data_IF_630627605987
#
_entry.id   IF_630627605987
#
_cell.length_a   1.000
_cell.length_b   1.000
_cell.length_c   1.000
_cell.angle_alpha   90.00
_cell.angle_beta   90.00
_cell.angle_gamma   90.00
#
_symmetry.space_group_name_H-M   'P 1'
#
loop_
_entity.id
_entity.type
_entity.pdbx_description
1 polymer ?
#
# COMPACT_ATOMS: atom_id res chain seq x y z
N UNK A 1 2.88 14.90 -3.95
CA UNK A 1 2.66 16.04 -3.06
C UNK A 1 1.00 15.53 -3.76
N UNK A 2 0.17 16.45 -2.48
CA UNK A 2 -0.80 15.84 -2.60
C UNK A 2 -2.00 17.66 -3.18
N UNK A 3 -3.09 17.10 -4.11
CA UNK A 3 -3.81 18.19 -4.78
C UNK A 3 -5.21 17.92 -4.60
N UNK A 4 -5.94 18.69 -4.58
CA UNK A 4 -7.31 18.93 -4.57
C UNK A 4 -7.99 19.39 -5.65
N UNK A 5 -8.68 18.89 -6.99
CA UNK A 5 -9.10 19.22 -7.97
C UNK A 5 -10.43 19.95 -7.66
N UNK A 6 -10.98 21.14 -7.84
CA UNK A 6 -11.91 21.81 -7.08
C UNK A 6 -12.47 22.38 -5.83
N UNK A 7 -12.07 23.64 -6.44
CA UNK A 7 -11.93 24.59 -5.35
C UNK A 7 -13.60 25.26 -4.59
N UNK A 8 -14.61 24.35 -5.18
CA UNK A 8 -15.71 24.40 -4.34
C UNK A 8 -16.30 23.82 -3.45
N UNK A 9 -17.36 24.04 -2.51
CA UNK A 9 -17.81 23.09 -1.33
C UNK A 9 -17.18 22.00 -1.19
N UNK A 10 -17.42 21.05 -2.13
CA UNK A 10 -17.01 19.76 -1.73
C UNK A 10 -15.20 20.07 -1.36
N UNK A 11 -14.65 20.86 -2.07
CA UNK A 11 -12.71 20.88 -2.22
C UNK A 11 -12.36 21.40 -0.98
N UNK A 12 -13.23 22.51 -0.84
CA UNK A 12 -13.25 22.88 1.23
C UNK A 12 -13.00 21.68 2.18
N UNK A 13 -14.42 21.43 1.90
CA UNK A 13 -15.01 20.25 2.93
C UNK A 13 -13.84 18.96 2.95
N UNK A 14 -13.10 18.72 1.77
CA UNK A 14 -11.80 17.73 1.41
C UNK A 14 -10.99 18.15 2.56
N UNK A 15 -10.29 19.40 2.15
CA UNK A 15 -9.41 20.09 2.67
C UNK A 15 -9.75 19.86 4.21
N UNK A 16 -10.66 20.51 4.76
CA UNK A 16 -11.23 20.26 6.46
C UNK A 16 -10.45 18.98 7.00
N UNK A 17 -11.27 18.04 6.09
CA UNK A 17 -11.35 16.38 6.43
C UNK A 17 -9.87 16.05 6.41
N UNK A 18 -8.99 16.40 5.19
CA UNK A 18 -7.44 15.90 5.43
C UNK A 18 -7.06 16.82 6.42
N UNK A 19 -7.25 17.79 6.55
CA UNK A 19 -6.19 18.54 7.72
C UNK A 19 -6.94 18.07 9.38
N UNK A 20 -7.92 17.44 9.31
CA UNK A 20 -8.35 16.95 10.80
C UNK A 20 -7.39 15.58 10.46
N UNK A 21 -7.20 14.56 9.42
CA UNK A 21 -6.24 13.85 9.81
C UNK A 21 -4.65 13.92 9.30
N UNK A 22 -4.53 14.90 9.95
CA UNK A 22 -3.01 15.32 9.71
C UNK A 22 -2.07 15.56 8.40
N UNK A 23 -3.10 15.50 7.54
CA UNK A 23 -2.48 15.62 5.82
C UNK A 23 -2.49 17.29 5.40
N UNK A 24 -1.76 17.59 4.84
CA UNK A 24 -0.94 18.89 4.29
C UNK A 24 -1.66 18.71 2.97
N UNK A 25 -2.27 19.48 2.42
CA UNK A 25 -2.95 19.88 0.84
C UNK A 25 -1.68 21.16 0.44
N UNK A 26 -0.99 20.53 -0.75
CA UNK A 26 -0.04 21.45 -1.03
C UNK A 26 -0.78 22.66 -2.39
N UNK A 27 -1.55 22.44 -2.75
CA UNK A 27 -2.60 22.97 -3.75
C UNK A 27 -4.05 22.80 -3.96
N UNK A 28 -4.85 23.55 -4.24
CA UNK A 28 -5.66 23.28 -5.05
C UNK A 28 -5.81 23.42 -6.58
N UNK A 29 -6.69 22.66 -7.42
CA UNK A 29 -6.48 23.05 -8.93
C UNK A 29 -7.60 23.78 -9.43
N UNK A 30 -7.65 24.36 -10.73
CA UNK A 30 -8.42 24.83 -11.45
C UNK A 30 -7.84 25.25 -13.11
N UNK A 31 -9.15 24.38 -13.65
CA UNK A 31 -8.82 24.75 -14.92
C UNK A 31 -8.31 25.95 -15.79
N UNK A 32 -9.22 26.94 -14.97
CA UNK A 32 -8.49 28.65 -15.26
C UNK A 32 -8.12 29.52 -13.99
N UNK A 33 -6.94 29.93 -13.98
CA UNK A 33 -6.69 30.77 -12.53
C UNK A 33 -6.02 31.97 -13.28
N UNK A 34 -7.09 32.67 -13.11
CA UNK A 34 -6.22 34.10 -13.63
C UNK A 34 -6.32 35.46 -12.82
N UNK A 35 -6.01 35.41 -11.50
CA UNK A 35 -5.30 35.80 -10.44
C UNK A 35 -4.94 34.59 -9.24
N UNK A 36 -3.59 35.41 -8.43
CA UNK A 36 -3.21 34.47 -7.41
C UNK A 36 -4.63 34.64 -6.33
N UNK A 37 -4.75 32.89 -6.25
CA UNK A 37 -5.94 32.77 -5.31
C UNK A 37 -5.45 31.97 -4.11
N UNK A 38 -6.17 32.49 -3.05
CA UNK A 38 -5.89 31.31 -1.67
C UNK A 38 -6.94 30.70 -1.00
N UNK A 39 -7.23 29.42 -0.92
CA UNK A 39 -8.44 29.08 -0.55
C UNK A 39 -8.39 28.43 0.89
N UNK A 40 -8.26 29.04 2.18
CA UNK A 40 -8.15 28.78 3.44
C UNK A 40 -6.96 28.32 3.68
N UNK A 41 -5.65 29.10 3.22
CA UNK A 41 -4.13 29.26 3.02
C UNK A 41 -3.74 28.71 1.92
N UNK A 42 -4.56 27.47 1.48
CA UNK A 42 -4.12 26.86 0.22
C UNK A 42 -4.34 27.13 -1.07
N UNK A 43 -2.58 27.74 -1.53
CA UNK A 43 -2.82 28.69 -2.96
C UNK A 43 -3.47 27.61 -4.37
N UNK A 44 -4.48 28.45 -4.82
CA UNK A 44 -4.62 27.82 -6.22
C UNK A 44 -3.88 28.01 -7.31
N UNK A 45 -3.52 27.06 -8.07
CA UNK A 45 -2.84 26.80 -9.32
C UNK A 45 -3.41 26.07 -10.63
N UNK A 46 -2.94 26.18 -11.71
CA UNK A 46 -3.61 26.32 -12.87
C UNK A 46 -2.86 24.67 -13.42
N UNK A 47 -3.58 24.28 -14.17
CA UNK A 47 -2.69 22.44 -14.38
C UNK A 47 -1.46 22.61 -15.22
N UNK A 48 -1.27 23.74 -15.93
CA UNK A 48 -0.02 24.71 -16.38
C UNK A 48 0.79 24.51 -15.18
N UNK A 49 0.69 24.90 -14.19
CA UNK A 49 1.81 24.56 -13.32
C UNK A 49 1.39 23.63 -12.66
N UNK A 50 0.81 22.75 -12.16
CA UNK A 50 0.96 21.58 -11.73
C UNK A 50 1.87 20.87 -12.38
N UNK A 51 1.74 21.13 -13.62
CA UNK A 51 2.81 19.75 -14.68
C UNK A 51 3.99 20.10 -14.42
N UNK A 52 4.19 20.83 -13.72
CA UNK A 52 5.86 21.31 -13.32
C UNK A 52 6.50 20.24 -12.05
N UNK A 53 5.44 19.72 -11.58
CA UNK A 53 5.52 18.75 -10.13
C UNK A 53 6.07 17.43 -10.46
N UNK A 54 6.65 16.16 -9.48
CA UNK A 54 6.34 14.99 -10.00
C UNK A 54 5.91 14.71 -8.39
N UNK A 55 5.47 13.36 -8.78
CA UNK A 55 4.77 12.88 -8.16
C UNK A 55 3.72 13.40 -7.49
N UNK A 56 2.28 13.32 -8.20
CA UNK A 56 1.09 14.02 -8.36
C UNK A 56 0.27 13.02 -7.37
N UNK A 57 -0.88 13.23 -6.74
CA UNK A 57 -1.95 13.10 -5.94
C UNK A 57 -2.62 13.99 -6.32
N UNK A 58 -3.71 13.34 -7.01
CA UNK A 58 -4.94 14.31 -7.77
C UNK A 58 -6.18 14.22 -6.95
N UNK A 59 -6.75 14.64 -5.79
CA UNK A 59 -8.13 14.03 -5.16
C UNK A 59 -9.19 14.86 -5.54
N UNK A 60 -9.92 14.29 -6.32
CA UNK A 60 -11.00 15.09 -7.23
C UNK A 60 -12.33 15.40 -5.90
N UNK A 61 -12.74 16.39 -6.13
CA UNK A 61 -14.07 16.50 -5.32
C UNK A 61 -14.88 17.41 -5.87
N UNK A 62 -15.69 16.43 -7.13
CA UNK A 62 -16.42 16.77 -7.77
C UNK A 62 -17.46 16.26 -7.95
N UNK A 63 -18.60 16.31 -7.75
CA UNK A 63 -19.78 15.34 -7.46
C UNK A 63 -20.48 15.13 -9.16
N UNK A 64 -20.48 15.92 -9.69
CA UNK A 64 -20.53 15.47 -11.15
C UNK A 64 -19.85 14.75 -11.83
N UNK A 65 -20.68 13.52 -12.14
CA UNK A 65 -19.57 12.05 -12.75
C UNK A 65 -19.45 12.61 -13.95
N UNK A 66 -20.32 12.93 -14.59
CA UNK A 66 -19.90 13.23 -16.35
C UNK A 66 -18.90 14.20 -16.21
N UNK A 67 -18.73 15.40 -15.88
CA UNK A 67 -17.83 16.75 -15.59
C UNK A 67 -16.24 15.75 -15.25
N UNK A 68 -16.35 14.72 -14.13
CA UNK A 68 -15.38 14.02 -13.44
C UNK A 68 -14.96 13.08 -14.70
N UNK A 69 -15.83 12.34 -15.28
CA UNK A 69 -14.96 11.07 -16.33
C UNK A 69 -14.48 12.33 -17.28
N UNK A 70 -14.73 13.51 -17.95
CA UNK A 70 -14.39 14.29 -18.84
C UNK A 70 -12.99 14.96 -18.34
N UNK A 71 -12.63 15.28 -17.00
CA UNK A 71 -11.54 15.79 -16.47
C UNK A 71 -10.37 14.54 -16.16
N UNK A 72 -10.87 13.49 -15.63
CA UNK A 72 -10.06 12.49 -15.67
C UNK A 72 -9.55 11.76 -16.90
N UNK A 73 -10.51 11.77 -18.12
CA UNK A 73 -9.75 11.33 -19.17
C UNK A 73 -9.13 12.55 -20.04
N UNK A 74 -9.03 13.88 -19.46
CA UNK A 74 -8.19 14.88 -19.92
C UNK A 74 -6.71 14.46 -19.24
N UNK A 75 -6.89 14.28 -17.65
CA UNK A 75 -5.62 13.92 -17.30
C UNK A 75 -5.13 13.17 -17.63
N UNK A 76 -5.57 11.81 -17.68
CA UNK A 76 -5.52 10.57 -17.93
C UNK A 76 -4.47 10.59 -19.66
N UNK A 77 -5.16 11.28 -20.49
CA UNK A 77 -4.66 11.57 -22.00
C UNK A 77 -3.48 12.16 -21.82
N UNK A 78 -2.64 13.08 -21.06
CA UNK A 78 -1.77 13.86 -20.51
C UNK A 78 -0.34 12.84 -20.27
N UNK A 79 -0.19 12.00 -20.55
CA UNK A 79 0.70 10.14 -20.60
C UNK A 79 1.80 10.47 -19.26
N UNK A 80 0.95 11.24 -18.14
CA UNK A 80 2.32 11.36 -17.33
C UNK A 80 1.93 10.39 -16.15
N UNK A 81 3.48 9.36 -15.90
CA UNK A 81 3.60 7.90 -15.11
C UNK A 81 3.14 8.54 -14.04
N UNK A 82 3.13 9.56 -13.00
CA UNK A 82 3.71 9.97 -12.10
C UNK A 82 2.33 10.89 -11.53
N UNK A 83 1.22 10.48 -11.79
CA UNK A 83 0.08 10.97 -11.68
C UNK A 83 -1.08 10.15 -11.12
N UNK A 84 -1.05 10.08 -9.78
CA UNK A 84 -2.07 9.62 -9.38
C UNK A 84 -3.67 9.69 -9.15
N UNK A 85 -4.96 9.70 -9.23
CA UNK A 85 -5.61 10.38 -9.40
C UNK A 85 -7.12 9.26 -8.57
N UNK A 86 -7.55 10.32 -7.25
CA UNK A 86 -8.24 10.11 -6.80
C UNK A 86 -9.73 10.07 -6.94
N UNK A 87 -11.23 9.73 -6.95
CA UNK A 87 -12.72 10.29 -6.82
C UNK A 87 -12.49 10.43 -5.01
N UNK A 88 -13.03 11.27 -4.38
CA UNK A 88 -13.31 11.65 -3.10
C UNK A 88 -14.51 11.65 -2.85
N UNK A 89 -15.48 11.94 -3.68
CA UNK A 89 -16.83 12.72 -3.65
C UNK A 89 -17.52 11.63 -2.43
N UNK A 90 -17.69 9.99 -2.28
CA UNK A 90 -18.17 9.66 -1.70
C UNK A 90 -17.11 9.38 -0.08
N UNK A 91 -16.01 10.01 -0.03
CA UNK A 91 -15.33 9.79 1.44
C UNK A 91 -15.87 11.10 1.54
N UNK A 92 -16.34 11.91 0.73
CA UNK A 92 -16.31 13.39 1.70
C UNK A 92 -18.24 13.52 2.02
N UNK A 93 -18.98 12.83 1.40
CA UNK A 93 -20.49 12.83 1.34
C UNK A 93 -19.94 11.83 2.79
N UNK A 94 -19.30 10.49 2.98
CA UNK A 94 -19.13 9.95 4.36
C UNK A 94 -18.76 10.92 5.33
N UNK A 95 -17.44 11.69 5.37
CA UNK A 95 -17.55 12.32 6.24
C UNK A 95 -17.84 13.62 6.62
N UNK A 96 -19.11 14.23 6.01
CA UNK A 96 -20.26 14.89 6.40
C UNK A 96 -20.79 14.52 7.23
N UNK A 97 -21.47 13.67 7.08
CA UNK A 97 -21.62 12.13 7.61
C UNK A 97 -21.17 12.25 9.14
N UNK A 98 -19.91 12.33 9.10
CA UNK A 98 -19.03 11.90 10.42
C UNK A 98 -19.41 12.63 11.61
N UNK A 99 -19.76 14.20 11.04
CA UNK A 99 -20.33 14.97 12.35
C UNK A 99 -21.45 14.43 12.67
N UNK A 100 -22.18 12.91 12.22
CA UNK A 100 -23.00 12.11 12.78
C UNK A 100 -23.02 11.19 13.25
N UNK A 101 -21.65 10.60 12.95
CA UNK A 101 -21.27 9.51 12.91
C UNK A 101 -20.08 9.23 14.69
N UNK A 102 -20.18 9.72 15.15
CA UNK A 102 -20.13 9.45 16.29
C UNK A 102 -20.79 8.98 17.34
N UNK A 103 -22.01 8.90 16.21
CA UNK A 103 -23.58 7.29 16.80
C UNK A 103 -23.43 6.09 15.68
N UNK A 104 -23.02 6.04 14.46
CA UNK A 104 -23.08 4.71 13.27
C UNK A 104 -22.02 3.98 14.00
N UNK A 105 -23.37 2.92 14.18
CA UNK A 105 -23.25 1.20 14.47
C UNK A 105 -22.58 0.96 13.07
N UNK A 106 -21.49 0.97 12.33
CA UNK A 106 -21.40 0.16 11.49
C UNK A 106 -20.90 -1.27 11.66
N UNK A 107 -21.10 -1.91 10.74
CA UNK A 107 -20.48 -3.30 10.65
C UNK A 107 -19.13 -3.67 10.86
N UNK A 108 -18.63 -2.94 9.80
CA UNK A 108 -17.35 -3.09 9.49
C UNK A 108 -16.20 -2.73 10.66
N UNK A 109 -15.16 -2.79 10.39
CA UNK A 109 -14.40 -2.44 11.62
C UNK A 109 -13.01 -2.33 11.18
N UNK A 110 -12.04 -1.40 11.08
CA UNK A 110 -10.96 -0.89 11.21
C UNK A 110 -10.02 -1.48 12.28
N UNK A 111 -9.16 -2.46 11.81
CA UNK A 111 -8.17 -3.15 12.98
C UNK A 111 -7.26 -2.00 13.62
N UNK A 112 -6.52 -0.90 12.10
CA UNK A 112 -5.55 -0.08 11.70
C UNK A 112 -6.25 1.24 13.28
N UNK A 113 -6.89 1.44 12.97
CA UNK A 113 -7.84 3.02 13.85
C UNK A 113 -8.87 2.51 14.99
N UNK A 114 -9.21 1.29 14.85
CA UNK A 114 -10.12 1.18 15.88
C UNK A 114 -11.11 1.41 15.58
N UNK A 115 -11.83 2.10 14.54
CA UNK A 115 -12.71 3.00 14.09
C UNK A 115 -14.02 1.97 13.70
N UNK A 116 -15.33 2.16 14.09
CA UNK A 116 -16.48 1.31 13.02
C UNK A 116 -16.77 1.98 11.97
N UNK A 117 -16.96 1.40 10.81
CA UNK A 117 -17.33 2.00 9.36
C UNK A 117 -18.40 1.57 8.60
N UNK A 118 -19.19 2.39 7.76
CA UNK A 118 -20.49 1.61 7.22
C UNK A 118 -20.16 0.71 6.06
N UNK A 119 -18.81 1.12 5.27
CA UNK A 119 -17.98 0.13 4.19
C UNK A 119 -16.40 1.02 4.20
N UNK A 120 -16.04 -0.03 3.93
CA UNK A 120 -14.37 0.41 2.89
C UNK A 120 -14.87 1.11 1.88
N UNK A 121 -13.62 1.82 1.35
CA UNK A 121 -13.51 2.63 0.19
C UNK A 121 -13.32 1.29 -0.92
N UNK A 122 -13.14 1.63 -2.29
CA UNK A 122 -12.34 1.61 -3.37
C UNK A 122 -10.91 2.03 -3.35
N UNK A 123 -10.18 1.43 -3.81
CA UNK A 123 -8.82 1.56 -3.80
C UNK A 123 -8.05 0.68 -4.90
N UNK A 124 -7.09 0.63 -4.98
CA UNK A 124 -5.96 0.11 -5.87
C UNK A 124 -5.88 0.48 -7.68
N UNK A 125 -5.08 -0.53 -8.17
CA UNK A 125 -4.77 0.17 -9.67
C UNK A 125 -5.41 -1.12 -10.36
N UNK A 126 -5.92 -0.18 -11.70
CA UNK A 126 -6.86 -1.42 -12.78
C UNK A 126 -5.86 -1.24 -13.94
N UNK A 127 -5.32 -2.87 -13.80
CA UNK A 127 -4.33 -3.23 -14.55
C UNK A 127 -4.88 -4.75 -15.35
N UNK A 128 -5.02 -4.50 -16.54
CA UNK A 128 -6.32 -5.74 -17.31
C UNK A 128 -4.84 -7.20 -17.15
N UNK A 129 -3.81 -7.19 -16.67
CA UNK A 129 -3.61 -8.57 -16.60
C UNK A 129 -3.76 -9.19 -14.99
N UNK A 130 -4.12 -8.23 -14.23
CA UNK A 130 -4.31 -8.45 -12.68
C UNK A 130 -5.66 -9.15 -12.46
N UNK A 131 -6.64 -8.25 -13.73
CA UNK A 131 -7.83 -8.80 -13.81
C UNK A 131 -8.49 -10.15 -14.84
N UNK A 132 -7.44 -10.11 -16.00
CA UNK A 132 -7.47 -11.18 -16.23
C UNK A 132 -6.43 -12.77 -16.06
N UNK A 133 -5.90 -12.39 -14.98
CA UNK A 133 -5.35 -13.86 -14.18
C UNK A 133 -5.69 -13.88 -12.31
N UNK A 134 -6.83 -12.75 -12.18
CA UNK A 134 -7.54 -13.09 -10.88
C UNK A 134 -6.48 -12.61 -10.08
N UNK A 135 -5.18 -11.61 -9.95
CA UNK A 135 -4.36 -11.79 -9.53
C UNK A 135 -5.07 -10.99 -7.97
N UNK A 136 -4.46 -12.06 -6.52
CA UNK A 136 -4.44 -11.55 -5.45
C UNK A 136 -3.40 -10.50 -4.62
N UNK A 137 -3.89 -9.73 -3.61
CA UNK A 137 -2.85 -8.66 -3.46
C UNK A 137 -2.73 -7.58 -4.33
N UNK A 138 -3.47 -7.89 -5.32
CA UNK A 138 -3.24 -6.39 -6.28
C UNK A 138 -4.40 -6.17 -7.12
N UNK A 139 -4.14 -5.39 -7.81
CA UNK A 139 -5.05 -4.84 -8.50
C UNK A 139 -6.33 -3.58 -8.14
N UNK A 140 -7.26 -3.42 -8.79
CA UNK A 140 -8.64 -2.41 -8.01
C UNK A 140 -9.07 -3.18 -7.16
N UNK A 141 -9.78 -3.09 -5.84
CA UNK A 141 -10.69 -3.56 -4.69
C UNK A 141 -11.61 -2.44 -4.26
N UNK A 142 -12.88 -2.97 -4.54
CA UNK A 142 -13.99 -2.63 -4.15
C UNK A 142 -14.36 -2.20 -2.36
N UNK A 143 -13.18 -3.11 -1.55
CA UNK A 143 -13.42 -2.75 -0.09
C UNK A 143 -11.87 -2.87 0.16
N UNK A 144 -11.10 -1.56 -0.12
CA UNK A 144 -9.75 -1.65 0.26
C UNK A 144 -9.40 -0.62 1.01
N UNK A 145 -10.17 0.48 1.16
CA UNK A 145 -9.42 1.97 2.18
C UNK A 145 -10.28 2.18 3.10
N UNK A 146 -10.00 2.32 4.27
CA UNK A 146 -10.71 2.66 5.79
C UNK A 146 -10.81 4.46 5.24
N UNK A 147 -11.81 4.75 5.49
CA UNK A 147 -12.77 6.06 4.74
C UNK A 147 -11.93 6.77 6.12
N UNK A 148 -11.14 6.63 7.16
CA UNK A 148 -11.09 7.37 8.70
C UNK A 148 -9.53 7.42 8.66
N UNK A 149 -8.93 6.42 8.64
CA UNK A 149 -7.52 6.51 8.83
C UNK A 149 -6.42 6.10 7.39
N UNK A 150 -7.31 6.05 6.34
CA UNK A 150 -6.67 5.34 4.87
C UNK A 150 -5.75 4.02 4.61
N UNK A 151 -5.57 3.51 5.42
CA UNK A 151 -5.49 1.95 6.11
C UNK A 151 -5.71 1.21 4.77
N UNK A 152 -4.99 0.61 4.00
CA UNK A 152 -5.24 -0.62 2.67
C UNK A 152 -6.14 -1.81 3.71
N UNK A 153 -6.50 -2.66 2.81
CA UNK A 153 -6.63 -3.83 3.19
C UNK A 153 -5.79 -4.64 3.34
N UNK A 154 -4.51 -4.48 2.71
CA UNK A 154 -3.47 -4.93 2.62
C UNK A 154 -2.44 -5.11 4.56
N UNK A 155 -2.43 -3.45 4.74
CA UNK A 155 -2.17 -3.02 5.77
C UNK A 155 -3.05 -3.81 6.81
N UNK A 156 -4.34 -3.56 6.82
CA UNK A 156 -4.86 -4.06 7.61
C UNK A 156 -4.56 -5.85 8.01
N UNK A 157 -4.51 -6.45 6.67
CA UNK A 157 -4.64 -8.34 6.96
C UNK A 157 -3.00 -8.27 7.78
N UNK A 158 -1.88 -7.72 7.12
CA UNK A 158 -0.34 -7.54 7.69
C UNK A 158 -0.43 -7.14 9.45
N UNK A 159 -1.41 -6.27 9.48
CA UNK A 159 -1.15 -5.65 11.31
C UNK A 159 -2.12 -7.11 12.02
N UNK A 160 -3.36 -7.61 11.50
CA UNK A 160 -3.66 -8.62 11.79
C UNK A 160 -2.82 -9.81 12.49
N UNK A 161 -1.87 -10.35 11.04
CA UNK A 161 -1.06 -11.13 11.41
C UNK A 161 -0.29 -10.54 12.38
N UNK A 162 0.26 -9.59 12.30
CA UNK A 162 1.38 -9.17 12.94
C UNK A 162 1.22 -9.34 14.93
N UNK A 163 -0.36 -9.32 15.13
CA UNK A 163 -0.75 -8.91 16.16
C UNK A 163 -1.27 -10.28 16.86
N UNK A 164 -2.06 -10.64 16.33
CA UNK A 164 -2.48 -12.52 16.37
C UNK A 164 -1.90 -13.44 16.41
N UNK A 165 -1.11 -13.23 15.41
CA UNK A 165 -0.31 -14.92 14.55
C UNK A 165 1.23 -14.28 14.88
N UNK A 166 2.20 -13.52 14.83
CA UNK A 166 3.49 -12.89 15.17
C UNK A 166 3.19 -12.40 17.00
N UNK A 167 2.38 -11.95 17.10
CA UNK A 167 2.23 -11.45 18.64
C UNK A 167 3.08 -10.32 18.96
N UNK A 168 3.37 -9.36 17.96
CA UNK A 168 4.35 -8.34 17.59
C UNK A 168 4.56 -7.40 19.11
N UNK A 169 3.30 -7.38 19.96
CA UNK A 169 3.16 -6.34 20.98
C UNK A 169 4.33 -7.33 22.05
N UNK A 170 4.58 -8.60 21.77
CA UNK A 170 4.99 -9.41 23.23
C UNK A 170 6.41 -9.77 22.61
N UNK A 171 6.71 -9.35 21.51
CA UNK A 171 8.63 -10.21 20.88
C UNK A 171 9.28 -8.89 21.43
N UNK A 172 10.74 -9.46 21.20
CA UNK A 172 11.53 -8.67 21.53
C UNK A 172 12.66 -8.56 20.78
N UNK A 173 13.89 -8.04 20.17
CA UNK A 173 14.77 -8.05 19.40
C UNK A 173 14.80 -6.88 18.29
N UNK A 174 15.89 -7.43 17.17
CA UNK A 174 15.52 -6.62 16.11
C UNK A 174 14.62 -6.51 15.22
N UNK A 175 14.04 -5.82 14.20
CA UNK A 175 13.22 -5.50 13.69
C UNK A 175 13.43 -4.99 12.40
N UNK A 176 13.69 -5.25 11.24
CA UNK A 176 13.71 -4.64 9.90
C UNK A 176 12.61 -4.38 9.01
N UNK A 177 12.18 -3.51 8.66
CA UNK A 177 11.20 -2.97 7.48
C UNK A 177 11.77 -2.74 6.32
N UNK A 178 10.97 -3.28 5.45
CA UNK A 178 11.49 -2.61 4.15
C UNK A 178 10.24 -1.64 3.57
N UNK A 179 10.26 -0.47 2.67
CA UNK A 179 9.25 -0.16 2.46
C UNK A 179 8.07 0.22 3.87
N UNK A 180 8.28 0.33 4.47
CA UNK A 180 7.59 0.66 5.67
C UNK A 180 6.41 1.39 5.88
N UNK A 181 4.87 0.65 6.10
CA UNK A 181 4.08 1.31 5.66
C UNK A 181 3.70 2.25 6.87
N UNK A 182 3.10 3.40 7.15
CA UNK A 182 3.29 4.71 7.69
C UNK A 182 2.21 4.27 9.44
N UNK A 183 1.26 3.09 8.83
CA UNK A 183 0.35 2.77 10.00
C UNK A 183 1.27 2.04 10.88
N UNK A 184 1.83 0.97 10.53
CA UNK A 184 2.83 -0.44 10.92
C UNK A 184 3.82 0.21 11.64
N UNK A 185 4.64 1.46 11.15
CA UNK A 185 5.26 1.80 11.81
C UNK A 185 5.51 2.22 12.96
N UNK A 186 4.05 3.37 13.24
CA UNK A 186 3.62 3.49 14.55
C UNK A 186 2.93 2.36 15.93
N UNK A 187 2.72 1.15 14.91
CA UNK A 187 2.55 -0.01 16.38
C UNK A 187 3.88 -0.58 16.70
N UNK A 188 4.46 -0.83 16.07
CA UNK A 188 5.87 -1.81 15.95
C UNK A 188 6.75 -0.33 16.81
N UNK A 189 6.59 0.80 16.84
CA UNK A 189 7.02 0.98 17.76
C UNK A 189 7.19 1.45 18.93
N UNK A 190 5.51 1.27 19.59
CA UNK A 190 5.04 0.87 20.64
C UNK A 190 5.86 -0.03 21.51
N UNK A 191 5.99 -0.92 20.95
CA UNK A 191 6.90 -1.71 21.58
C UNK A 191 8.44 -1.34 21.93
N UNK A 192 8.52 -1.09 23.26
CA UNK A 192 9.95 -0.80 23.54
C UNK A 192 10.86 -2.04 23.76
N UNK A 193 10.69 -3.14 23.67
CA UNK A 193 11.79 -4.13 23.48
C UNK A 193 12.19 -4.67 22.12
N UNK A 194 11.60 -3.47 21.01
CA UNK A 194 11.55 -3.95 19.88
C UNK A 194 13.28 -2.70 19.41
N UNK A 195 14.29 -3.19 18.79
CA UNK A 195 15.41 -2.42 18.19
C UNK A 195 14.91 -2.56 16.29
N UNK A 196 13.74 -1.33 16.20
CA UNK A 196 13.48 -1.03 14.92
C UNK A 196 14.19 -0.45 13.88
N UNK A 197 14.46 -0.92 12.77
CA UNK A 197 15.12 0.18 11.92
C UNK A 197 13.91 -0.25 10.73
N UNK A 198 14.01 0.77 9.75
CA UNK A 198 13.38 0.87 8.50
C UNK A 198 14.00 1.20 7.47
N UNK A 199 13.83 0.72 6.30
CA UNK A 199 14.60 0.56 4.97
C UNK A 199 13.89 1.29 3.92
N UNK A 200 14.29 1.99 3.10
CA UNK A 200 13.26 2.17 1.56
C UNK A 200 15.10 2.60 0.68
N UNK A 201 14.21 2.31 -0.78
CA UNK A 201 15.08 2.96 -1.95
C UNK A 201 15.36 4.74 -1.89
N UNK A 202 13.89 5.08 -1.60
CA UNK A 202 13.80 6.64 -1.80
C UNK A 202 13.99 7.09 -0.40
N UNK A 203 14.70 8.17 -0.28
CA UNK A 203 15.60 8.60 0.61
C UNK A 203 14.02 9.83 1.03
N UNK A 204 13.61 9.54 2.22
CA UNK A 204 12.98 10.41 3.39
C UNK A 204 11.76 9.46 3.96
N UNK A 205 12.02 8.41 3.03
CA UNK A 205 10.50 7.41 3.65
C UNK A 205 10.83 6.57 4.59
N UNK A 206 11.79 6.19 4.90
CA UNK A 206 12.44 5.59 6.03
C UNK A 206 13.65 5.88 6.46
N UNK A 207 14.26 5.18 7.80
CA UNK A 207 15.36 5.64 8.77
C UNK A 207 16.63 5.25 7.72
N UNK A 208 16.62 4.76 6.90
CA UNK A 208 17.91 4.74 5.95
C UNK A 208 17.63 4.33 4.38
N UNK A 209 18.86 4.80 3.79
CA UNK A 209 18.38 4.41 2.01
C UNK A 209 19.03 2.97 2.25
N UNK A 210 18.99 1.79 1.26
CA UNK A 210 19.40 0.80 1.51
C UNK A 210 19.27 -0.05 0.33
N UNK A 211 19.50 -0.36 -0.69
CA UNK A 211 19.65 -1.87 -1.42
C UNK A 211 18.93 -2.99 -0.70
N UNK A 212 18.08 -3.46 -0.83
CA UNK A 212 18.03 -5.19 -0.23
C UNK A 212 18.44 -6.01 -0.66
N UNK A 213 19.45 -6.15 -1.81
CA UNK A 213 20.56 -6.87 -2.51
C UNK A 213 22.04 -6.96 -2.04
N UNK A 214 21.91 -5.58 -1.07
CA UNK A 214 23.49 -5.50 -0.85
C UNK A 214 23.15 -4.86 0.83
N UNK A 215 22.92 -6.03 1.57
CA UNK A 215 22.68 -4.99 3.20
C UNK A 215 24.09 -4.68 3.99
N UNK A 216 23.98 -3.31 4.54
CA UNK A 216 25.40 -3.58 5.25
C UNK A 216 24.88 -3.91 6.84
N UNK A 217 24.69 -5.06 6.97
CA UNK A 217 24.13 -5.68 8.66
C UNK A 217 24.99 -7.20 9.07
N UNK A 218 25.64 -7.10 9.80
CA UNK A 218 26.09 -8.39 9.95
C UNK A 218 24.97 -9.85 9.58
N UNK A 219 25.71 -11.02 9.65
CA UNK A 219 25.01 -12.30 9.52
C UNK A 219 24.49 -12.55 10.39
N UNK A 220 23.11 -12.96 10.62
CA UNK A 220 22.72 -13.05 11.78
C UNK A 220 21.96 -12.15 12.91
N UNK A 221 21.69 -10.89 11.96
CA UNK A 221 21.88 -9.97 12.81
C UNK A 221 20.07 -9.34 13.33
N UNK A 222 19.03 -9.91 12.64
CA UNK A 222 17.98 -9.57 12.92
C UNK A 222 16.87 -10.45 12.85
N UNK A 223 15.98 -10.37 14.12
CA UNK A 223 15.32 -10.98 14.64
C UNK A 223 13.74 -11.41 14.04
N UNK A 224 13.60 -10.35 13.28
CA UNK A 224 12.70 -9.63 12.10
C UNK A 224 12.78 -8.98 11.02
N UNK A 225 12.34 -9.46 9.90
CA UNK A 225 12.59 -8.88 8.80
C UNK A 225 11.27 -9.15 7.93
N UNK A 226 10.78 -7.39 7.74
CA UNK A 226 9.36 -7.34 7.25
C UNK A 226 9.34 -6.67 5.90
N UNK A 227 8.56 -7.32 4.97
CA UNK A 227 9.05 -6.39 3.66
C UNK A 227 7.71 -6.98 2.66
N UNK A 228 6.97 -5.95 2.71
CA UNK A 228 5.43 -6.07 1.71
C UNK A 228 5.28 -5.41 0.63
N UNK A 229 5.47 -6.20 -0.17
CA UNK A 229 5.18 -5.53 -1.79
C UNK A 229 6.32 -4.88 -2.15
N UNK A 230 7.61 -5.32 -2.24
CA UNK A 230 8.91 -4.98 -2.47
C UNK A 230 9.11 -6.04 -3.47
N UNK A 231 9.64 -7.31 -3.17
CA UNK A 231 10.07 -8.43 -4.07
C UNK A 231 9.52 -8.26 -5.34
N UNK A 232 8.40 -7.88 -5.93
CA UNK A 232 8.03 -7.76 -7.10
C UNK A 232 8.89 -7.11 -8.40
N UNK A 233 9.29 -5.83 -7.31
CA UNK A 233 10.28 -4.65 -8.09
C UNK A 233 11.97 -4.97 -8.25
N UNK A 234 12.16 -6.15 -7.20
CA UNK A 234 13.72 -6.35 -7.35
C UNK A 234 13.85 -7.57 -8.40
N UNK A 235 14.97 -6.78 -9.38
CA UNK A 235 15.73 -7.15 -10.53
C UNK A 235 16.08 -8.52 -10.27
N UNK A 236 17.45 -8.05 -9.20
CA UNK A 236 17.95 -9.45 -8.40
C UNK A 236 17.49 -9.77 -7.99
N UNK A 237 16.56 -10.81 -7.68
CA UNK A 237 15.74 -11.50 -6.54
C UNK A 237 16.64 -12.23 -6.18
N UNK A 238 17.52 -12.88 -6.51
CA UNK A 238 18.40 -14.02 -5.87
C UNK A 238 19.55 -13.60 -4.89
N UNK A 239 20.26 -12.17 -5.34
CA UNK A 239 20.94 -11.92 -4.68
C UNK A 239 20.03 -11.21 -3.19
N UNK A 240 18.73 -10.59 -3.33
CA UNK A 240 17.94 -10.06 -2.43
C UNK A 240 17.79 -11.26 -1.88
N UNK A 241 17.19 -12.62 -1.69
CA UNK A 241 16.46 -13.64 -0.62
C UNK A 241 18.06 -14.06 -0.14
N UNK A 242 19.07 -14.34 -0.50
CA UNK A 242 20.47 -14.22 -0.14
C UNK A 242 20.53 -13.42 1.25
N UNK A 243 20.88 -12.39 0.64
CA UNK A 243 20.94 -11.60 1.58
C UNK A 243 20.11 -11.37 3.13
N UNK A 244 18.51 -11.66 2.45
CA UNK A 244 17.81 -11.69 3.78
C UNK A 244 18.05 -13.03 4.71
N UNK A 245 18.30 -14.13 3.91
CA UNK A 245 18.85 -15.02 4.59
C UNK A 245 19.82 -15.02 5.62
N UNK A 246 21.38 -14.66 4.90
CA UNK A 246 22.41 -14.36 6.02
C UNK A 246 22.19 -13.24 7.00
N UNK A 247 21.16 -11.70 6.63
CA UNK A 247 20.66 -11.05 8.30
C UNK A 247 20.06 -11.80 9.06
N UNK A 248 19.24 -12.49 8.21
CA UNK A 248 17.99 -13.33 9.59
C UNK A 248 18.67 -14.12 10.45
N UNK A 249 18.52 -14.07 11.99
CA UNK A 249 18.77 -14.83 12.38
C UNK A 249 18.35 -16.16 12.26
N UNK A 250 18.90 -17.71 13.32
CA UNK A 250 18.39 -19.28 12.20
C UNK A 250 17.11 -19.01 12.96
N UNK A 251 16.62 -18.85 13.91
CA UNK A 251 15.12 -18.80 14.91
C UNK A 251 14.29 -17.41 14.70
N UNK A 252 14.84 -16.72 13.58
CA UNK A 252 14.17 -15.54 12.72
C UNK A 252 13.22 -15.87 11.95
N UNK A 253 12.43 -14.45 11.90
CA UNK A 253 10.65 -14.83 10.98
C UNK A 253 11.38 -13.14 9.85
N UNK A 254 10.84 -13.96 8.45
CA UNK A 254 11.20 -12.83 7.58
C UNK A 254 9.57 -13.24 6.96
N UNK A 255 8.81 -12.46 6.85
CA UNK A 255 7.37 -11.86 6.81
C UNK A 255 7.48 -10.73 5.83
N UNK A 256 6.55 -11.29 4.73
CA UNK A 256 6.54 -10.59 3.70
C UNK A 256 4.99 -11.17 2.89
N UNK A 257 4.84 -10.19 1.34
CA UNK A 257 3.83 -10.19 0.82
C UNK A 257 4.18 -9.86 -0.94
N UNK A 258 3.38 -10.69 -1.60
CA UNK A 258 3.24 -9.37 -3.04
C UNK A 258 2.47 -9.76 -3.54
N UNK A 259 2.17 -9.35 -4.76
CA UNK A 259 0.88 -9.68 -5.84
C UNK A 259 0.87 -11.27 -6.45
N UNK A 260 -0.16 -11.78 -6.25
CA UNK A 260 0.12 -13.69 -6.31
C UNK A 260 -1.23 -14.12 -7.62
N UNK A 261 -0.51 -14.40 -8.68
CA UNK A 261 -1.50 -15.49 -9.63
C UNK A 261 -1.54 -16.27 -9.45
N UNK A 262 -2.55 -16.65 -9.38
CA UNK A 262 -3.08 -18.52 -8.80
C UNK A 262 -3.31 -19.14 -10.38
N UNK A 263 -3.54 -18.67 -11.32
CA UNK A 263 -3.84 -19.47 -12.59
C UNK A 263 -2.02 -19.88 -13.83
N UNK A 264 -1.04 -19.08 -13.34
CA UNK A 264 0.11 -19.64 -14.02
C UNK A 264 1.11 -19.46 -12.96
N UNK A 265 2.40 -20.14 -13.33
CA UNK A 265 3.84 -20.04 -12.79
C UNK A 265 4.22 -18.48 -12.69
N UNK A 266 4.77 -17.99 -11.90
CA UNK A 266 5.58 -16.88 -11.55
C UNK A 266 6.20 -16.57 -13.59
N UNK A 267 6.35 -15.20 -13.67
CA UNK A 267 6.77 -14.73 -14.95
C UNK A 267 7.47 -13.35 -14.99
N UNK A 268 8.46 -14.08 -15.57
CA UNK A 268 9.59 -13.22 -15.34
C UNK A 268 9.99 -12.82 -16.81
N UNK A 269 10.67 -12.16 -17.86
CA UNK A 269 11.31 -11.77 -18.68
C UNK A 269 12.15 -10.42 -18.29
N UNK A 270 13.29 -11.02 -18.60
CA UNK A 270 14.33 -9.62 -18.56
C UNK A 270 14.31 -8.76 -20.07
N UNK A 271 13.82 -9.19 -20.95
CA UNK A 271 12.99 -7.91 -22.22
C UNK A 271 12.47 -7.03 -22.17
N UNK A 272 11.07 -7.33 -21.35
CA UNK A 272 10.27 -6.69 -20.22
C UNK A 272 11.02 -5.28 -19.63
N UNK A 273 11.76 -4.41 -20.25
CA UNK A 273 12.36 -3.21 -19.29
C UNK A 273 11.28 -1.92 -19.75
N UNK A 274 11.13 -1.37 -20.46
CA UNK A 274 10.16 -0.41 -20.26
C UNK A 274 8.96 -0.68 -19.42
N UNK A 275 8.56 0.89 -18.97
CA UNK A 275 7.31 0.86 -18.08
C UNK A 275 6.30 0.43 -18.45
N UNK A 276 5.63 0.75 -19.89
CA UNK A 276 4.45 0.58 -20.56
C UNK A 276 4.73 -1.02 -20.79
N UNK A 277 5.66 -1.81 -20.91
CA UNK A 277 5.39 -3.62 -21.07
C UNK A 277 5.15 -3.99 -19.79
N UNK A 278 5.69 -3.14 -18.59
CA UNK A 278 5.60 -3.69 -17.43
C UNK A 278 4.57 -3.64 -17.11
N UNK A 279 3.49 -2.52 -16.93
CA UNK A 279 2.12 -2.12 -16.53
C UNK A 279 1.39 -3.09 -17.34
N UNK A 280 1.80 -3.77 -18.85
CA UNK A 280 0.75 -4.40 -19.50
C UNK A 280 0.96 -6.05 -19.20
N UNK A 281 2.53 -6.81 -18.81
CA UNK A 281 2.88 -7.86 -18.44
C UNK A 281 2.65 -8.49 -17.05
N UNK A 282 3.17 -7.00 -15.92
CA UNK A 282 3.15 -7.47 -14.82
C UNK A 282 2.31 -6.51 -14.13
N UNK A 283 1.46 -5.64 -14.38
CA UNK A 283 0.48 -4.98 -14.11
C UNK A 283 0.93 -3.53 -13.32
N UNK A 284 1.94 -3.37 -13.05
CA UNK A 284 2.33 -1.43 -12.84
C UNK A 284 4.19 -1.24 -13.24
N UNK A 285 4.02 -0.34 -13.21
CA UNK A 285 5.36 0.28 -14.33
C UNK A 285 6.56 -0.45 -14.10
N UNK A 286 6.80 -0.71 -12.30
CA UNK A 286 7.91 -0.41 -11.59
C UNK A 286 7.77 -2.11 -11.49
N UNK A 287 6.97 -3.04 -11.64
CA UNK A 287 7.11 -4.38 -11.73
C UNK A 287 8.02 -5.02 -12.35
N UNK A 288 9.15 -5.95 -11.65
CA UNK A 288 9.79 -7.09 -13.00
C UNK A 288 9.65 -8.27 -12.82
N UNK A 289 8.36 -8.25 -12.14
CA UNK A 289 7.60 -10.07 -12.27
C UNK A 289 6.09 -10.20 -11.46
N UNK A 290 5.49 -10.80 -11.58
CA UNK A 290 4.02 -11.41 -11.62
C UNK A 290 4.67 -12.87 -10.59
N UNK A 291 4.89 -12.73 -9.62
CA UNK A 291 4.48 -14.38 -9.32
C UNK A 291 3.52 -15.04 -9.10
N UNK A 292 3.61 -16.88 -9.53
CA UNK A 292 2.61 -17.27 -9.84
C UNK A 292 2.20 -18.36 -8.79
N UNK A 293 1.50 -19.67 -8.59
CA UNK A 293 1.27 -20.57 -8.00
C UNK A 293 2.66 -21.16 -7.57
N UNK A 294 3.24 -20.89 -7.77
CA UNK A 294 4.78 -21.46 -7.68
C UNK A 294 6.13 -20.66 -6.84
N UNK A 295 5.04 -19.52 -5.90
CA UNK A 295 6.32 -18.83 -5.64
C UNK A 295 7.10 -19.62 -4.38
N UNK A 296 5.99 -21.04 -3.50
CA UNK A 296 6.47 -21.10 -2.52
C UNK A 296 7.60 -21.97 -2.97
N UNK A 297 8.09 -22.89 -3.86
CA UNK A 297 8.89 -23.23 -4.73
C UNK A 297 10.44 -22.54 -4.50
N UNK A 298 10.24 -21.50 -4.86
CA UNK A 298 11.16 -20.20 -5.06
C UNK A 298 11.99 -20.19 -4.02
N UNK A 299 11.07 -19.58 -3.01
CA UNK A 299 11.84 -19.23 -1.09
C UNK A 299 12.33 -20.68 -0.58
N UNK A 300 11.53 -21.84 -0.98
CA UNK A 300 11.99 -22.92 -0.33
C UNK A 300 13.26 -23.39 -0.98
N UNK A 301 14.02 -23.19 -2.76
CA UNK A 301 14.88 -23.32 -3.10
C UNK A 301 16.04 -22.93 -2.38
N UNK A 302 15.90 -21.82 -1.71
CA UNK A 302 16.85 -20.09 -0.61
C UNK A 302 16.86 -21.02 0.80
N UNK A 303 16.35 -22.26 0.42
CA UNK A 303 16.43 -22.64 2.32
C UNK A 303 15.16 -22.14 2.83
N UNK A 304 14.37 -21.92 2.37
CA UNK A 304 13.07 -21.17 3.87
C UNK A 304 12.30 -22.09 3.85
N UNK A 305 11.36 -22.62 4.68
CA UNK A 305 10.46 -23.39 5.30
C UNK A 305 9.12 -22.10 4.97
N UNK A 306 8.27 -21.78 4.70
CA UNK A 306 6.68 -21.27 4.82
C UNK A 306 5.70 -22.01 5.15
N UNK A 307 5.61 -20.63 5.75
CA UNK A 307 3.97 -20.68 6.50
C UNK A 307 3.03 -19.65 6.11
N UNK A 308 1.72 -19.77 5.24
CA UNK A 308 0.98 -19.07 4.16
C UNK A 308 -0.10 -18.85 5.11
N UNK A 309 0.34 -17.51 5.69
CA UNK A 309 -1.41 -17.03 6.18
C UNK A 309 -2.48 -16.34 5.29
N UNK A 310 -3.80 -17.29 5.44
CA UNK A 310 -4.74 -16.37 4.64
C UNK A 310 -5.92 -16.29 5.18
N UNK A 311 -6.65 -15.01 4.99
CA UNK A 311 -7.97 -14.75 5.71
C UNK A 311 -8.76 -15.70 5.93
N UNK A 312 -8.99 -16.47 4.74
CA UNK A 312 -9.72 -17.37 4.66
C UNK A 312 -9.51 -18.76 5.86
N UNK A 313 -8.31 -19.01 5.97
CA UNK A 313 -8.15 -20.07 7.01
C UNK A 313 -7.70 -19.98 8.57
N UNK A 314 -7.68 -18.41 8.73
CA UNK A 314 -7.90 -18.03 10.20
C UNK A 314 -9.02 -17.28 10.77
N UNK A 315 -9.47 -16.93 9.99
CA UNK A 315 -10.89 -16.25 10.50
C UNK A 315 -12.08 -16.54 9.83
N UNK A 316 -13.67 -16.83 10.54
CA UNK A 316 -14.98 -16.65 10.24
C UNK A 316 -15.30 -15.77 9.07
N UNK A 317 -16.13 -16.13 8.04
CA UNK A 317 -16.41 -15.17 6.83
C UNK A 317 -16.72 -13.88 7.59
N UNK A 318 -17.58 -13.85 8.32
CA UNK A 318 -17.91 -12.89 9.16
C UNK A 318 -17.07 -11.92 9.42
N UNK A 319 -15.81 -12.71 10.10
CA UNK A 319 -14.94 -11.58 10.29
C UNK A 319 -13.89 -10.95 9.30
N UNK A 320 -14.05 -11.57 8.38
CA UNK A 320 -13.34 -11.26 7.24
C UNK A 320 -13.67 -10.11 6.48
N UNK A 321 -15.18 -10.10 6.15
CA UNK A 321 -16.40 -9.27 6.01
C UNK A 321 -16.36 -7.95 7.10
N UNK A 322 -16.20 -8.19 8.42
CA UNK A 322 -16.35 -7.25 9.46
C UNK A 322 -15.03 -6.10 9.27
N UNK A 323 -13.62 -6.79 8.65
CA UNK A 323 -12.32 -6.36 8.78
C UNK A 323 -12.13 -5.96 7.32
N UNK A 324 -13.40 -6.55 6.36
CA UNK A 324 -12.65 -5.92 4.88
C UNK A 324 -11.46 -6.49 4.39
N UNK A 325 -11.27 -8.02 4.94
CA UNK A 325 -9.95 -8.75 4.39
C UNK A 325 -10.59 -9.43 2.85
N UNK A 326 -9.70 -9.32 2.11
CA UNK A 326 -9.69 -10.32 0.99
C UNK A 326 -9.62 -11.98 1.11
N UNK A 327 -10.52 -12.48 1.09
CA UNK A 327 -10.47 -14.25 1.82
C UNK A 327 -8.99 -14.85 1.18
N UNK A 328 -8.36 -14.80 0.01
CA UNK A 328 -7.13 -15.73 -0.32
C UNK A 328 -5.94 -14.55 0.20
N UNK A 329 -5.84 -13.09 0.37
CA UNK A 329 -5.06 -12.43 0.73
C UNK A 329 -3.83 -13.16 1.24
N UNK A 330 -2.63 -12.84 0.80
CA UNK A 330 -1.59 -13.71 1.51
C UNK A 330 -0.41 -13.03 2.33
N UNK A 331 -0.26 -12.98 3.33
CA UNK A 331 1.14 -12.91 4.18
C UNK A 331 1.67 -14.10 4.55
N UNK A 332 2.76 -14.34 3.84
CA UNK A 332 4.32 -15.53 4.11
C UNK A 332 5.21 -15.18 5.06
N UNK A 333 5.29 -15.92 6.12
CA UNK A 333 5.79 -16.46 7.16
C UNK A 333 7.34 -17.22 6.83
N UNK A 334 8.33 -16.83 6.09
CA UNK A 334 9.50 -17.81 6.14
C UNK A 334 10.28 -18.07 7.17
N UNK A 335 10.74 -19.05 7.44
CA UNK A 335 11.80 -19.32 8.63
C UNK A 335 13.49 -19.95 7.87
N UNK A 336 14.09 -19.70 8.41
CA UNK A 336 15.29 -21.16 8.05
C UNK A 336 14.97 -22.48 8.39
N UNK A 337 15.24 -22.78 7.19
CA UNK A 337 15.20 -24.60 7.17
C UNK A 337 16.36 -24.76 8.34
N UNK A 338 16.18 -25.89 9.30
CA UNK A 338 17.34 -26.83 9.89
C UNK A 338 17.98 -27.40 8.75
N UNK A 339 19.31 -26.89 8.84
CA UNK A 339 20.42 -27.86 8.85
C UNK A 339 19.64 -29.18 9.82
N UNK A 340 19.76 -30.67 8.87
CA UNK A 340 19.94 -31.58 9.63
C UNK A 340 21.17 -32.49 9.79
#
# INVERSE_FOLDING_TARGET
MIVIYGAGKYGIELLRILKNLNYSVDYFIQSKVEKEIQIQGVKVISWNELIKYDDINILFAIRDKSILSLIKNDVLCKKRNDIYVYDCIDFIETNQGVKKINSIQGEKECIVCGNKVESFLPGGICADVFKKHHVIGGGYRKKCICPICGASDRERWLLYVLQNIIHINHISGRVLHFAPEMHIISIIKNNINIDYYTWDIIKGRAMHVTDITNMQYANQSMDYIICNHVLEHIVDIKSAISEIRRVLKDDGMFIFSFPICNDMNTFEDISISSPEERLKYYGQKDHVRLYGKDFADIYTKYGFDLDICRPKRALTKEQIERYGFIEDDVIIIAKKKKEI
#
